data_IF_821003206695
#
_entry.id   IF_821003206695
#
_cell.length_a   1.000
_cell.length_b   1.000
_cell.length_c   1.000
_cell.angle_alpha   90.00
_cell.angle_beta   90.00
_cell.angle_gamma   90.00
#
_symmetry.space_group_name_H-M   'P 1'
#
loop_
_entity.id
_entity.type
_entity.pdbx_description
1 polymer ?
#
# COMPACT_ATOMS: atom_id res chain seq x y z
N UNK A 1 -10.48 5.59 -13.70
CA UNK A 1 -10.33 3.99 -13.78
C UNK A 1 -11.19 3.76 -11.95
N UNK A 2 -11.96 2.94 -12.41
CA UNK A 2 -12.92 2.30 -10.82
C UNK A 2 -12.32 1.92 -9.93
N UNK A 3 -12.23 2.77 -9.00
CA UNK A 3 -11.23 2.45 -7.72
C UNK A 3 -11.91 1.61 -6.31
N UNK A 4 -13.95 1.87 -7.42
CA UNK A 4 -15.01 1.52 -6.40
C UNK A 4 -14.72 -0.06 -5.17
N UNK A 5 -13.73 -1.12 -5.85
CA UNK A 5 -14.07 -2.22 -5.21
C UNK A 5 -12.96 -2.10 -4.14
N UNK A 6 -11.69 -1.03 -4.46
CA UNK A 6 -10.69 -0.49 -3.11
C UNK A 6 -11.64 0.32 -2.00
N UNK A 7 -12.39 1.01 -2.57
CA UNK A 7 -12.43 1.82 -1.37
C UNK A 7 -14.06 1.28 -0.59
N UNK A 8 -14.72 -0.06 -0.93
CA UNK A 8 -15.40 -1.13 -0.67
C UNK A 8 -14.98 -1.76 0.59
N UNK A 9 -13.64 -2.30 -0.34
CA UNK A 9 -12.91 -3.08 1.57
C UNK A 9 -11.96 -2.27 1.94
N UNK A 10 -11.77 -0.89 1.85
CA UNK A 10 -11.37 -0.03 3.26
C UNK A 10 -12.45 0.41 4.01
N UNK A 11 -13.85 0.56 3.41
CA UNK A 11 -14.61 0.61 4.27
C UNK A 11 -15.35 -0.41 5.12
N UNK A 12 -15.63 -1.46 4.52
CA UNK A 12 -15.70 -3.00 5.00
C UNK A 12 -14.39 -3.39 6.28
N UNK A 13 -13.50 -2.38 5.86
CA UNK A 13 -12.19 -2.93 6.84
C UNK A 13 -11.75 -4.47 6.21
N UNK A 14 -11.78 -4.93 5.15
CA UNK A 14 -11.18 -6.36 4.36
C UNK A 14 -9.75 -5.72 3.75
N UNK A 15 -9.08 -5.24 5.18
CA UNK A 15 -7.94 -4.79 4.42
C UNK A 15 -6.74 -6.29 3.72
N UNK A 16 -6.71 -7.45 4.07
CA UNK A 16 -6.58 -8.44 3.58
C UNK A 16 -6.87 -8.98 2.05
N UNK A 17 -8.28 -8.12 1.48
CA UNK A 17 -8.31 -8.30 0.18
C UNK A 17 -7.61 -7.35 -0.78
N UNK A 18 -6.93 -6.13 0.10
CA UNK A 18 -6.79 -5.19 -1.25
C UNK A 18 -5.51 -5.11 -2.04
N UNK A 19 -4.52 -6.63 -1.67
CA UNK A 19 -3.49 -6.83 -2.51
C UNK A 19 -4.46 -7.17 -3.74
N UNK A 20 -5.08 -8.70 -4.05
CA UNK A 20 -5.59 -9.48 -4.59
C UNK A 20 -6.63 -8.23 -5.72
N UNK A 21 -7.32 -7.21 -4.93
CA UNK A 21 -8.20 -6.16 -5.35
C UNK A 21 -7.54 -5.40 -6.24
N UNK A 22 -5.96 -4.64 -5.91
CA UNK A 22 -5.06 -3.85 -6.68
C UNK A 22 -4.55 -4.61 -8.10
N UNK A 23 -4.47 -5.79 -7.53
CA UNK A 23 -3.30 -6.66 -8.43
C UNK A 23 -4.14 -6.50 -9.48
N UNK A 24 -5.53 -7.01 -9.78
CA UNK A 24 -6.27 -7.48 -10.44
C UNK A 24 -7.33 -6.39 -11.23
N UNK A 25 -7.03 -5.41 -10.49
CA UNK A 25 -7.33 -4.09 -11.65
C UNK A 25 -5.83 -3.30 -12.22
N UNK A 26 -5.18 -3.56 -11.86
CA UNK A 26 -3.66 -3.00 -12.43
C UNK A 26 -3.35 -4.13 -13.39
N UNK A 27 -3.42 -5.68 -13.28
CA UNK A 27 -3.79 -6.55 -14.56
C UNK A 27 -5.17 -5.89 -15.99
N UNK A 28 -5.83 -5.18 -15.32
CA UNK A 28 -6.79 -4.80 -16.20
C UNK A 28 -6.78 -3.25 -17.00
N UNK A 29 -5.54 -2.99 -16.11
CA UNK A 29 -5.30 -1.32 -17.02
C UNK A 29 -4.07 -1.86 -18.09
N UNK A 30 -5.36 -1.33 -19.29
CA UNK A 30 -4.72 -1.24 -20.33
C UNK A 30 -3.68 -0.50 -20.97
N UNK A 31 -2.67 -0.45 -21.38
CA UNK A 31 -2.08 0.71 -21.78
C UNK A 31 -2.72 1.77 -22.80
N UNK A 32 -3.69 1.50 -23.53
CA UNK A 32 -4.60 2.10 -24.35
C UNK A 32 -6.03 2.66 -23.28
N UNK A 33 -6.09 2.31 -22.08
CA UNK A 33 -6.71 3.42 -21.18
C UNK A 33 -6.48 5.02 -21.06
N UNK A 34 -6.16 5.96 -22.08
CA UNK A 34 -6.13 6.86 -21.33
C UNK A 34 -7.37 7.20 -20.57
N UNK A 35 -7.01 7.72 -19.12
CA UNK A 35 -7.69 8.22 -18.36
C UNK A 35 -9.23 9.61 -19.03
N UNK A 36 -9.75 9.36 -19.00
CA UNK A 36 -11.23 10.28 -19.80
C UNK A 36 -10.49 12.22 -19.51
N UNK A 37 -9.23 12.70 -18.73
CA UNK A 37 -8.46 13.52 -18.69
C UNK A 37 -7.11 13.25 -19.28
N UNK A 38 -6.59 12.53 -20.20
CA UNK A 38 -5.47 12.67 -20.56
C UNK A 38 -4.02 12.19 -20.01
N UNK A 39 -4.74 11.76 -18.86
CA UNK A 39 -3.47 11.68 -17.49
C UNK A 39 -2.85 10.13 -17.75
N UNK A 40 -1.62 10.07 -17.61
CA UNK A 40 -1.43 8.31 -17.75
C UNK A 40 -1.58 7.75 -16.71
N UNK A 41 -2.47 6.13 -16.95
CA UNK A 41 -3.12 5.68 -15.63
C UNK A 41 -2.17 5.52 -14.42
N UNK A 42 -0.64 5.40 -14.73
CA UNK A 42 0.51 5.51 -13.50
C UNK A 42 0.21 6.76 -12.63
N UNK A 43 -0.20 7.15 -13.20
CA UNK A 43 -0.47 9.06 -12.11
C UNK A 43 -1.49 9.03 -11.27
N UNK A 44 -2.48 8.34 -11.55
CA UNK A 44 -3.96 8.27 -10.97
C UNK A 44 -3.88 6.97 -9.77
N UNK A 45 -2.87 5.99 -9.69
CA UNK A 45 -3.03 4.91 -9.28
C UNK A 45 -2.53 5.03 -7.68
N UNK A 46 -3.48 4.49 -6.56
CA UNK A 46 -3.32 4.25 -5.34
C UNK A 46 -2.37 3.24 -4.61
N UNK A 47 -0.92 3.82 -5.35
CA UNK A 47 0.62 2.93 -4.64
C UNK A 47 0.85 2.84 -3.41
N UNK A 48 0.15 3.52 -2.53
CA UNK A 48 0.10 3.94 -0.98
C UNK A 48 -0.61 2.77 -0.87
N UNK A 49 -1.51 2.32 -1.03
CA UNK A 49 -2.47 1.85 -0.20
C UNK A 49 -2.53 0.34 -1.21
N UNK A 50 -2.27 0.10 -2.47
CA UNK A 50 -1.60 -0.92 -3.25
C UNK A 50 -0.57 -1.83 -2.26
N UNK A 51 0.70 -0.72 -2.10
CA UNK A 51 1.96 -1.33 -1.04
C UNK A 51 1.69 -1.70 -0.22
N UNK A 52 0.77 -1.11 1.12
CA UNK A 52 0.03 -1.57 1.87
C UNK A 52 -0.85 -2.16 2.44
N UNK A 53 -1.31 -2.68 1.30
CA UNK A 53 -1.99 -3.95 1.20
C UNK A 53 -1.19 -5.29 0.90
N UNK A 54 -0.18 -5.23 -0.06
CA UNK A 54 0.47 -6.38 0.40
C UNK A 54 1.35 -6.71 1.54
N UNK A 55 2.09 -5.25 2.07
CA UNK A 55 2.07 -5.46 3.50
C UNK A 55 1.28 -6.10 4.74
N UNK A 56 0.19 -5.76 4.65
CA UNK A 56 -0.88 -6.09 5.52
C UNK A 56 -1.44 -7.80 5.15
N UNK A 57 -0.60 -8.45 4.41
CA UNK A 57 -1.00 -9.49 3.95
C UNK A 57 0.55 -10.69 4.30
N UNK A 58 1.52 -9.79 4.85
CA UNK A 58 3.03 -10.47 4.82
C UNK A 58 3.58 -10.86 3.60
N UNK A 59 3.05 -10.22 2.41
CA UNK A 59 3.70 -10.56 1.40
C UNK A 59 4.84 -9.00 0.48
N UNK A 60 5.77 -9.37 1.36
CA UNK A 60 6.61 -8.12 1.68
C UNK A 60 7.58 -8.17 0.30
N UNK A 61 7.55 -9.67 -0.47
CA UNK A 61 8.16 -10.03 -2.01
C UNK A 61 7.16 -9.11 -3.41
N UNK A 62 5.90 -9.37 -3.45
CA UNK A 62 4.63 -8.65 -3.91
C UNK A 62 4.98 -7.16 -3.97
N UNK A 63 5.12 -6.49 -2.63
CA UNK A 63 5.64 -5.00 -2.36
C UNK A 63 7.14 -4.71 -2.79
N UNK A 64 7.71 -5.78 -2.72
CA UNK A 64 8.80 -5.17 -3.30
C UNK A 64 9.11 -5.02 -5.26
N UNK A 65 8.24 -5.72 -5.42
CA UNK A 65 7.77 -6.07 -7.14
C UNK A 65 7.07 -4.27 -7.28
N UNK A 66 6.46 -4.49 -6.65
CA UNK A 66 5.57 -3.07 -6.89
C UNK A 66 6.47 -1.70 -6.66
N UNK A 67 7.05 -1.95 -5.92
CA UNK A 67 7.84 -0.76 -5.45
C UNK A 67 8.99 -0.30 -6.20
N UNK A 68 9.32 -1.45 -6.84
CA UNK A 68 10.55 -1.31 -8.09
C UNK A 68 10.02 -0.99 -9.70
N UNK A 69 8.54 -1.37 -10.51
CA UNK A 69 8.06 -0.92 -11.44
C UNK A 69 7.44 0.85 -10.95
N UNK A 70 7.33 1.22 -9.74
CA UNK A 70 6.40 2.31 -9.67
C UNK A 70 7.33 3.77 -10.38
N UNK A 71 7.53 4.22 -10.90
CA UNK A 71 8.02 5.18 -11.60
C UNK A 71 8.76 6.76 -10.62
N UNK A 72 10.12 7.26 -10.82
CA UNK A 72 10.68 7.58 -9.87
C UNK A 72 9.64 9.21 -9.93
N UNK A 73 9.49 9.80 -11.01
CA UNK A 73 8.47 10.66 -10.57
C UNK A 73 7.47 10.78 -9.43
N UNK A 74 6.71 9.62 -9.18
CA UNK A 74 5.77 9.49 -8.34
C UNK A 74 6.26 8.76 -7.23
N UNK A 75 7.19 8.73 -7.08
CA UNK A 75 8.04 8.22 -5.38
C UNK A 75 8.55 9.64 -4.99
N UNK A 76 9.08 10.29 -5.87
CA UNK A 76 9.50 11.92 -5.92
C UNK A 76 8.06 12.90 -5.00
N UNK A 77 6.96 12.92 -5.45
CA UNK A 77 6.01 13.65 -5.55
C UNK A 77 5.14 12.70 -4.55
N UNK A 78 5.04 11.57 -4.27
CA UNK A 78 3.81 10.98 -3.37
C UNK A 78 4.99 10.73 -2.46
N UNK A 79 5.55 11.03 -1.05
CA UNK A 79 6.29 11.18 -0.38
C UNK A 79 5.22 9.70 0.93
N UNK A 80 4.36 9.34 0.79
CA UNK A 80 3.49 8.44 1.33
C UNK A 80 3.72 7.43 0.71
N UNK A 81 3.90 7.51 -0.61
CA UNK A 81 4.42 5.87 -1.46
C UNK A 81 5.71 5.53 -0.60
N UNK A 82 7.11 6.51 -0.94
CA UNK A 82 8.11 5.74 -0.06
C UNK A 82 7.97 5.74 1.79
N UNK A 83 7.04 6.28 2.37
CA UNK A 83 6.75 5.76 4.04
C UNK A 83 6.40 4.27 4.20
N UNK A 84 5.23 4.21 3.33
CA UNK A 84 4.56 2.99 2.81
C UNK A 84 6.25 2.02 2.59
N UNK A 85 6.41 1.91 1.64
CA UNK A 85 7.89 0.94 1.53
C UNK A 85 9.16 0.75 2.83
N UNK A 86 9.18 1.77 3.27
CA UNK A 86 9.38 2.11 5.29
C UNK A 86 9.26 1.39 6.00
N UNK A 87 7.83 0.96 5.53
CA UNK A 87 7.50 -0.18 6.89
C UNK A 87 8.26 -1.81 5.92
N UNK A 88 7.94 -1.81 4.77
CA UNK A 88 7.84 -3.12 4.18
C UNK A 88 9.56 -3.51 4.33
N UNK A 89 10.32 -2.34 4.12
CA UNK A 89 11.98 -2.63 4.48
C UNK A 89 12.25 -3.13 5.44
N UNK A 90 11.47 -2.45 6.86
CA UNK A 90 11.89 -2.85 8.43
C UNK A 90 11.12 -4.32 8.63
N UNK A 91 10.19 -4.82 8.14
CA UNK A 91 9.42 -5.98 8.10
C UNK A 91 10.72 -7.26 7.34
N UNK A 92 11.24 -6.80 6.66
CA UNK A 92 11.92 -7.47 5.63
C UNK A 92 13.10 -8.13 7.22
N UNK A 93 13.44 -6.89 7.34
CA UNK A 93 14.52 -7.26 8.37
C UNK A 93 14.13 -7.48 9.98
N UNK A 94 13.02 -7.73 10.00
CA UNK A 94 12.18 -8.72 11.01
C UNK A 94 12.01 -7.14 12.43
N UNK A 95 12.49 -6.17 12.12
CA UNK A 95 12.46 -5.23 13.22
C UNK A 95 11.55 -4.30 13.09
N UNK A 96 10.87 -5.22 14.47
CA UNK A 96 8.84 -5.08 14.73
C UNK A 96 9.35 -3.34 15.48
N UNK A 97 10.14 -3.50 15.95
CA UNK A 97 10.42 -1.77 16.77
C UNK A 97 10.28 -0.60 15.65
N UNK A 98 11.45 -1.14 14.71
CA UNK A 98 11.50 0.03 13.45
C UNK A 98 10.20 0.17 12.74
N UNK A 99 9.44 -0.92 12.98
CA UNK A 99 8.41 -0.62 11.77
C UNK A 99 7.10 0.24 12.84
N UNK A 100 7.10 0.31 13.97
CA UNK A 100 6.20 1.15 14.94
C UNK A 100 6.88 2.45 14.85
N UNK A 101 8.04 2.93 14.68
CA UNK A 101 8.66 4.02 14.46
C UNK A 101 8.64 4.48 12.99
N UNK A 102 8.34 3.67 11.82
CA UNK A 102 8.51 3.76 10.55
C UNK A 102 6.93 4.14 10.40
N UNK A 103 5.75 3.37 10.69
CA UNK A 103 4.44 4.13 10.91
C UNK A 103 4.17 5.08 11.67
N UNK A 104 4.99 5.93 12.86
CA UNK A 104 4.56 6.94 13.58
C UNK A 104 5.50 8.03 13.12
N UNK A 105 6.60 7.83 12.27
CA UNK A 105 7.28 8.80 11.48
C UNK A 105 6.67 9.61 10.69
N UNK A 106 5.24 9.50 9.74
CA UNK A 106 4.87 9.42 8.74
C UNK A 106 3.05 10.00 9.11
N UNK A 107 3.00 11.34 8.42
CA UNK A 107 1.55 11.86 8.34
C UNK A 107 0.57 11.32 7.73
N UNK A 108 0.42 10.36 7.74
CA UNK A 108 -0.72 9.79 6.29
C UNK A 108 -1.76 10.26 6.26
N UNK A 109 -2.31 10.19 4.95
CA UNK A 109 -3.58 10.41 4.59
C UNK A 109 -4.69 9.84 5.22
N UNK A 110 -6.31 10.46 5.32
CA UNK A 110 -6.92 9.53 6.43
C UNK A 110 -7.27 8.25 5.84
N UNK A 111 -7.44 7.79 4.53
CA UNK A 111 -7.51 6.67 3.81
C UNK A 111 -6.32 5.67 4.45
N UNK A 112 -4.88 6.18 3.84
CA UNK A 112 -3.90 5.01 4.20
C UNK A 112 -3.74 5.13 6.14
N UNK A 113 -4.47 6.04 6.71
CA UNK A 113 -4.21 5.61 8.15
C UNK A 113 -4.97 4.91 8.53
N UNK A 114 -6.12 4.48 8.28
CA UNK A 114 -6.77 3.08 8.38
C UNK A 114 -6.22 1.65 8.52
N UNK A 115 -5.64 1.49 7.17
CA UNK A 115 -4.86 0.03 7.38
C UNK A 115 -3.33 -0.14 8.18
N UNK A 116 -2.80 1.20 8.39
CA UNK A 116 -1.51 1.46 8.82
C UNK A 116 -2.14 1.55 10.46
N UNK A 117 -3.11 1.58 10.96
CA UNK A 117 -3.37 1.53 12.34
C UNK A 117 -4.27 0.08 12.42
N UNK A 118 -5.01 -0.82 11.57
CA UNK A 118 -4.89 -1.99 11.61
C UNK A 118 -3.75 -3.10 11.72
N UNK A 119 -2.39 -2.66 10.34
CA UNK A 119 -1.27 -2.99 10.48
C UNK A 119 -0.73 -3.22 12.11
N UNK A 120 -0.72 -2.27 12.55
CA UNK A 120 0.03 -1.72 13.76
C UNK A 120 -0.30 -2.45 14.88
N UNK A 121 -2.19 -2.59 14.91
CA UNK A 121 -2.45 -3.75 15.93
C UNK A 121 -2.38 -4.98 15.69
N UNK A 122 -2.18 -5.71 14.44
CA UNK A 122 -2.14 -6.97 14.02
C UNK A 122 -0.68 -7.34 14.26
N UNK A 123 0.37 -6.45 14.18
CA UNK A 123 1.92 -7.10 15.04
C UNK A 123 1.66 -7.02 16.18
N UNK A 124 1.12 -5.99 17.32
CA UNK A 124 1.16 -6.16 18.36
C UNK A 124 0.35 -7.37 18.73
N UNK A 125 -0.63 -8.12 18.42
CA UNK A 125 -0.89 -9.07 18.34
C UNK A 125 0.36 -10.51 18.74
N UNK A 126 0.58 -10.67 17.22
CA UNK A 126 1.94 -11.43 16.78
C UNK A 126 3.18 -11.09 17.61
N UNK A 127 3.17 -10.09 18.22
CA UNK A 127 4.42 -9.73 19.08
C UNK A 127 3.90 -10.47 20.54
N UNK A 128 3.17 -10.26 21.13
CA UNK A 128 2.42 -10.41 22.27
C UNK A 128 2.06 -11.79 22.41
N UNK A 129 2.11 -12.91 21.44
CA UNK A 129 2.31 -14.52 21.28
C UNK A 129 3.71 -15.13 21.82
N UNK A 130 4.79 -14.37 21.66
CA UNK A 130 6.17 -14.90 22.51
C UNK A 130 6.24 -14.82 23.51
#
# INVERSE_FOLDING_TARGET
MDFTPIKDAMTSKSYGKIADICDDLMLQANPLSVSTQGIAFEDEWPYTIHLLGHIYVDDINSARFLWKSIPPAIKERQPEVGAAWKIGQRLWTRDYAAVHEAIRGFEWSPEAQCIVAAFSGKIFHMAALF
#
